data_IF_866972508937
#
_entry.id   IF_866972508937
#
_cell.length_a   1.000
_cell.length_b   1.000
_cell.length_c   1.000
_cell.angle_alpha   90.00
_cell.angle_beta   90.00
_cell.angle_gamma   90.00
#
_symmetry.space_group_name_H-M   'P 1'
#
loop_
_entity.id
_entity.type
_entity.pdbx_description
1 polymer ?
#
# COMPACT_ATOMS: atom_id res chain seq x y z
N UNK A 1 19.19 -40.43 43.25
CA UNK A 1 19.66 -38.86 43.49
C UNK A 1 18.68 -37.70 43.61
N UNK A 2 17.28 -37.87 44.08
CA UNK A 2 16.89 -36.83 45.72
C UNK A 2 16.66 -34.95 44.65
N UNK A 3 15.34 -35.47 44.56
CA UNK A 3 14.54 -34.16 44.45
C UNK A 3 14.83 -33.03 45.91
N UNK A 4 15.00 -32.01 44.94
CA UNK A 4 14.60 -30.88 46.22
C UNK A 4 14.01 -29.60 45.77
N UNK A 5 12.71 -29.90 45.11
CA UNK A 5 11.59 -28.50 45.13
C UNK A 5 11.33 -28.02 46.67
N UNK A 6 11.32 -26.92 46.97
CA UNK A 6 10.37 -25.95 48.18
C UNK A 6 10.80 -24.57 48.05
N UNK A 7 9.56 -24.04 48.81
CA UNK A 7 8.11 -24.23 48.60
C UNK A 7 7.83 -22.34 48.32
N UNK A 8 6.39 -22.94 48.02
CA UNK A 8 5.42 -21.60 48.57
C UNK A 8 5.01 -20.68 49.66
N UNK A 9 5.41 -19.67 49.74
CA UNK A 9 4.76 -19.28 51.41
C UNK A 9 3.62 -18.67 50.77
N UNK A 10 2.53 -18.50 51.28
CA UNK A 10 0.85 -18.13 51.32
C UNK A 10 1.34 -17.11 53.02
N UNK A 11 1.39 -15.73 52.45
CA UNK A 11 1.04 -14.86 53.45
C UNK A 11 -0.43 -14.13 53.60
N UNK A 12 -1.23 -14.15 54.09
CA UNK A 12 -2.39 -13.77 54.04
C UNK A 12 -2.45 -12.34 55.65
N UNK A 13 -2.76 -10.91 54.74
CA UNK A 13 -2.92 -10.05 55.65
C UNK A 13 -4.13 -9.09 55.40
N UNK A 14 -5.47 -9.21 55.67
CA UNK A 14 -6.39 -8.05 55.43
C UNK A 14 -6.04 -6.58 55.94
N UNK A 15 -5.88 -5.97 54.68
CA UNK A 15 -6.19 -4.25 55.23
C UNK A 15 -7.32 -3.68 54.39
N UNK A 16 -8.20 -3.17 55.01
CA UNK A 16 -9.71 -2.76 54.31
C UNK A 16 -9.12 -1.53 53.47
N UNK A 17 -10.24 -1.18 52.58
CA UNK A 17 -10.29 0.16 52.19
C UNK A 17 -9.36 1.06 51.54
N UNK A 18 -10.06 1.64 50.73
CA UNK A 18 -11.09 1.70 50.04
C UNK A 18 -10.98 2.21 48.29
N UNK A 19 -12.28 1.41 47.48
CA UNK A 19 -12.12 1.65 46.13
C UNK A 19 -12.42 2.76 45.85
N UNK A 20 -11.71 3.91 44.96
CA UNK A 20 -11.74 4.99 44.47
C UNK A 20 -12.17 5.20 43.06
N UNK A 21 -13.83 5.29 43.31
CA UNK A 21 -14.59 4.97 42.29
C UNK A 21 -14.28 6.36 41.27
N UNK A 22 -13.35 6.00 40.01
CA UNK A 22 -13.48 6.92 38.77
C UNK A 22 -14.96 7.31 38.60
N UNK A 23 -14.96 8.49 38.95
CA UNK A 23 -16.20 9.04 38.01
C UNK A 23 -15.95 8.89 36.52
N UNK A 24 -16.55 8.83 35.91
CA UNK A 24 -16.93 8.97 34.59
C UNK A 24 -17.26 10.50 34.47
N UNK A 25 -16.81 10.99 33.82
CA UNK A 25 -17.25 12.28 32.87
C UNK A 25 -18.57 12.52 32.10
N UNK A 26 -19.05 13.30 32.62
CA UNK A 26 -20.97 13.70 32.19
C UNK A 26 -20.72 13.47 30.40
N UNK A 27 -21.70 12.60 30.09
CA UNK A 27 -22.31 12.89 29.12
C UNK A 27 -22.33 14.24 28.31
N UNK A 28 -22.01 14.64 27.09
CA UNK A 28 -22.31 15.76 27.12
C UNK A 28 -23.79 15.91 26.17
N UNK A 29 -24.70 16.91 26.96
CA UNK A 29 -26.10 16.83 26.24
C UNK A 29 -25.88 17.41 24.74
N UNK A 30 -26.79 16.85 23.94
CA UNK A 30 -26.77 16.78 22.24
C UNK A 30 -27.81 18.28 22.26
N UNK A 31 -27.19 19.29 22.23
CA UNK A 31 -27.50 20.77 21.90
C UNK A 31 -27.78 20.87 19.97
N UNK A 32 -28.75 20.71 19.87
CA UNK A 32 -29.23 20.79 18.26
C UNK A 32 -28.74 22.54 18.03
N UNK A 33 -27.63 22.71 17.74
CA UNK A 33 -27.51 23.82 16.99
C UNK A 33 -27.68 24.07 16.17
N UNK A 34 -28.86 24.70 15.80
CA UNK A 34 -29.73 25.19 14.56
C UNK A 34 -28.04 26.81 13.89
N UNK A 35 -28.49 26.15 13.03
CA UNK A 35 -27.07 27.40 11.81
C UNK A 35 -26.30 27.43 12.28
N UNK A 36 -24.60 26.43 11.82
CA UNK A 36 -23.48 26.75 11.97
C UNK A 36 -23.27 27.82 10.67
N UNK A 37 -23.45 29.09 10.71
CA UNK A 37 -22.27 29.79 9.33
C UNK A 37 -20.72 29.42 9.58
N UNK A 38 -20.45 29.48 8.59
CA UNK A 38 -19.42 28.62 8.04
C UNK A 38 -18.25 29.83 9.27
N UNK A 39 -17.42 29.31 10.02
CA UNK A 39 -16.60 29.39 10.91
C UNK A 39 -15.51 29.69 9.81
N UNK A 40 -15.06 30.40 9.10
CA UNK A 40 -13.80 30.88 8.41
C UNK A 40 -12.66 30.73 9.54
N UNK A 41 -11.88 29.15 9.38
CA UNK A 41 -10.98 28.55 10.41
C UNK A 41 -9.85 29.38 9.31
N UNK A 42 -9.77 30.21 10.82
CA UNK A 42 -8.39 31.46 10.38
C UNK A 42 -7.40 30.38 10.46
N UNK A 43 -6.19 29.27 9.30
CA UNK A 43 -5.03 29.00 9.38
C UNK A 43 -4.10 29.80 10.35
N UNK A 44 -4.14 29.93 11.56
CA UNK A 44 -2.69 30.28 12.13
C UNK A 44 -1.01 29.74 11.71
N UNK A 45 -0.56 29.94 11.58
CA UNK A 45 0.42 29.66 11.07
C UNK A 45 1.44 29.38 13.14
N UNK A 46 1.83 28.60 12.93
CA UNK A 46 2.00 28.01 14.24
C UNK A 46 4.17 27.76 14.02
N UNK A 47 4.78 29.04 15.14
CA UNK A 47 5.78 29.21 15.25
C UNK A 47 6.45 28.25 16.49
N UNK A 48 7.54 27.63 16.85
CA UNK A 48 7.89 27.13 18.00
C UNK A 48 8.44 25.82 17.92
N UNK A 49 9.10 25.15 19.06
CA UNK A 49 9.68 23.66 19.16
C UNK A 49 8.76 23.17 18.47
N UNK A 50 7.59 22.38 19.08
CA UNK A 50 6.75 21.80 18.59
C UNK A 50 5.79 22.04 17.33
N UNK A 51 5.96 22.72 16.71
CA UNK A 51 5.48 22.82 15.08
C UNK A 51 6.72 23.33 14.10
N UNK A 52 8.34 23.20 14.49
CA UNK A 52 9.56 23.72 13.67
C UNK A 52 10.04 22.28 13.08
N UNK A 53 10.65 21.73 12.39
CA UNK A 53 11.48 21.11 12.44
C UNK A 53 13.24 21.09 13.18
N UNK A 54 13.72 20.43 13.19
CA UNK A 54 15.23 20.31 13.60
C UNK A 54 16.10 20.45 12.55
N UNK A 55 16.68 21.99 12.51
CA UNK A 55 17.63 21.91 11.58
C UNK A 55 19.09 21.29 11.85
N UNK A 56 19.34 20.29 10.85
CA UNK A 56 20.68 19.39 11.26
C UNK A 56 21.54 20.55 10.89
N UNK A 57 22.79 20.56 11.88
CA UNK A 57 24.16 21.15 11.23
C UNK A 57 24.61 20.58 9.54
N UNK A 58 25.13 21.72 9.74
CA UNK A 58 26.29 21.89 8.38
C UNK A 58 27.36 21.11 8.88
N UNK A 59 28.06 20.28 8.39
CA UNK A 59 29.12 19.34 7.81
C UNK A 59 29.62 19.57 6.98
N UNK A 60 30.95 20.29 6.81
CA UNK A 60 31.30 20.13 4.99
C UNK A 60 32.14 19.14 5.05
N UNK A 61 31.96 18.39 3.91
CA UNK A 61 33.14 17.20 3.68
C UNK A 61 33.06 15.49 3.73
N UNK A 62 32.02 15.16 4.77
CA UNK A 62 31.70 13.97 4.87
C UNK A 62 30.61 13.58 3.49
N UNK A 63 31.30 12.82 2.61
CA UNK A 63 29.82 12.44 1.59
C UNK A 63 29.29 11.83 2.16
N UNK A 64 27.92 11.96 1.59
CA UNK A 64 26.78 11.50 2.48
C UNK A 64 26.53 10.19 1.94
N UNK A 65 26.80 9.38 3.16
CA UNK A 65 26.62 7.57 2.94
C UNK A 65 25.17 7.48 2.79
N UNK A 66 24.70 7.54 2.14
CA UNK A 66 22.98 6.77 1.37
C UNK A 66 23.20 5.67 2.39
N UNK A 67 22.19 6.16 3.54
CA UNK A 67 21.84 4.97 4.56
C UNK A 67 20.38 4.35 3.36
N UNK A 68 21.33 3.57 2.57
CA UNK A 68 20.10 2.15 1.49
C UNK A 68 19.00 2.38 2.22
N UNK A 69 18.82 3.44 1.49
CA UNK A 69 17.28 3.72 0.73
C UNK A 69 16.27 3.48 -0.48
N UNK A 70 17.15 3.40 -1.01
CA UNK A 70 16.87 3.20 -2.68
C UNK A 70 17.67 2.20 -3.08
N UNK A 71 17.14 1.51 -4.17
CA UNK A 71 17.90 0.63 -5.05
C UNK A 71 17.59 0.58 -6.62
N UNK A 72 18.78 0.86 -7.33
CA UNK A 72 18.55 1.26 -8.79
C UNK A 72 17.85 0.69 -9.41
N UNK A 73 16.84 0.73 -9.92
CA UNK A 73 15.97 0.14 -11.19
C UNK A 73 16.59 0.03 -12.42
N UNK A 74 16.88 1.12 -12.77
CA UNK A 74 17.53 1.56 -14.09
C UNK A 74 18.17 2.34 -14.57
N UNK A 75 19.03 2.49 -15.26
CA UNK A 75 19.83 3.72 -16.29
C UNK A 75 19.88 3.41 -17.14
N UNK A 76 20.03 5.09 -18.12
CA UNK A 76 19.78 4.98 -19.47
C UNK A 76 21.24 4.66 -19.50
N UNK A 77 21.23 3.45 -21.01
CA UNK A 77 22.55 3.05 -22.08
C UNK A 77 22.98 3.64 -23.28
N UNK A 78 22.13 4.90 -23.40
CA UNK A 78 22.49 5.75 -24.59
C UNK A 78 22.05 5.36 -25.94
N UNK A 79 21.84 4.49 -25.74
CA UNK A 79 21.08 3.46 -27.05
C UNK A 79 19.71 3.46 -26.60
N UNK A 80 18.43 4.21 -26.99
CA UNK A 80 17.40 4.38 -27.25
C UNK A 80 16.44 3.09 -27.18
N UNK A 81 17.46 2.74 -28.37
CA UNK A 81 16.81 1.56 -29.58
C UNK A 81 16.59 -0.03 -29.06
N UNK A 82 16.92 -0.01 -27.92
CA UNK A 82 17.56 -1.46 -27.42
C UNK A 82 15.76 -1.45 -26.78
N UNK A 83 15.20 -0.80 -25.80
CA UNK A 83 13.66 -1.31 -25.78
C UNK A 83 13.01 -1.31 -26.70
N UNK A 84 13.24 -0.92 -28.43
CA UNK A 84 12.33 -0.90 -29.04
C UNK A 84 12.72 -2.40 -30.21
N UNK A 85 14.15 -2.75 -30.54
CA UNK A 85 14.27 -3.77 -30.22
C UNK A 85 13.91 -5.02 -29.81
N UNK A 86 13.81 -4.93 -28.60
CA UNK A 86 13.17 -5.78 -27.55
C UNK A 86 11.95 -5.82 -27.58
N UNK A 87 11.31 -5.18 -27.66
CA UNK A 87 9.62 -4.81 -27.66
C UNK A 87 9.64 -5.41 -29.09
N UNK A 88 10.06 -5.24 -30.60
CA UNK A 88 9.66 -5.78 -31.51
C UNK A 88 9.80 -7.49 -31.50
N UNK A 89 11.01 -7.79 -31.13
CA UNK A 89 11.62 -9.43 -31.02
C UNK A 89 10.16 -9.80 -29.76
N UNK A 90 9.59 -9.60 -28.75
CA UNK A 90 8.63 -9.98 -28.06
C UNK A 90 6.85 -9.85 -28.95
N UNK A 91 7.05 -9.57 -29.80
CA UNK A 91 6.13 -8.93 -30.35
C UNK A 91 5.12 -7.86 -30.05
N UNK A 92 5.46 -7.22 -28.72
CA UNK A 92 4.77 -6.65 -27.96
C UNK A 92 4.75 -5.44 -28.24
N UNK A 93 3.39 -4.90 -29.50
CA UNK A 93 3.14 -3.82 -30.18
C UNK A 93 3.21 -2.35 -29.22
N UNK A 94 4.31 -1.28 -29.30
CA UNK A 94 3.80 0.45 -28.56
C UNK A 94 2.90 0.19 -28.78
N UNK A 95 2.34 0.77 -27.87
CA UNK A 95 0.97 2.09 -27.71
C UNK A 95 -0.25 0.52 -26.86
N UNK A 96 0.11 -0.68 -27.04
CA UNK A 96 -0.83 -1.71 -26.70
C UNK A 96 -0.41 -2.26 -25.39
N UNK A 97 0.98 -1.97 -25.11
CA UNK A 97 1.25 -2.75 -24.28
C UNK A 97 0.66 -2.76 -22.59
N UNK A 98 0.40 -3.06 -22.27
CA UNK A 98 -0.21 -2.58 -20.52
C UNK A 98 1.49 -2.33 -19.54
N UNK A 99 1.19 -1.23 -19.13
CA UNK A 99 2.25 -0.61 -18.08
C UNK A 99 3.23 -1.41 -17.57
N UNK A 100 2.36 -2.70 -17.18
CA UNK A 100 3.45 -4.04 -16.69
C UNK A 100 4.30 -4.71 -17.58
N UNK A 101 4.18 -4.76 -18.82
CA UNK A 101 5.18 -4.87 -20.03
C UNK A 101 6.40 -3.88 -20.25
N UNK A 102 5.87 -2.74 -19.72
CA UNK A 102 7.16 -2.06 -20.04
C UNK A 102 8.17 -1.35 -18.96
N UNK A 103 7.22 -2.00 -17.58
CA UNK A 103 8.48 -1.93 -16.93
C UNK A 103 9.39 -3.18 -16.55
N UNK A 104 8.63 -4.46 -16.69
CA UNK A 104 9.16 -5.39 -17.26
C UNK A 104 10.55 -5.79 -18.20
N UNK A 105 10.51 -4.69 -19.22
CA UNK A 105 11.29 -4.82 -20.43
C UNK A 105 12.48 -4.10 -19.75
N UNK A 106 12.24 -2.79 -19.28
CA UNK A 106 13.44 -1.97 -18.91
C UNK A 106 14.24 -3.16 -17.59
N UNK A 107 13.53 -3.78 -16.95
CA UNK A 107 14.12 -4.50 -16.00
C UNK A 107 15.10 -5.55 -16.72
N UNK A 108 14.43 -6.31 -17.59
CA UNK A 108 14.56 -7.31 -18.10
C UNK A 108 16.35 -6.98 -19.03
N UNK A 109 16.11 -5.30 -19.74
CA UNK A 109 17.27 -4.57 -20.38
C UNK A 109 18.39 -5.03 -19.52
N UNK A 110 17.78 -4.11 -18.13
CA UNK A 110 19.00 -3.77 -17.11
C UNK A 110 19.70 -4.66 -16.86
N UNK A 111 18.96 -5.51 -16.25
CA UNK A 111 19.34 -6.78 -15.29
C UNK A 111 20.37 -7.64 -16.24
N UNK A 112 20.26 -7.57 -17.49
CA UNK A 112 21.13 -8.46 -18.50
C UNK A 112 22.32 -7.15 -19.16
N UNK A 113 22.48 -5.91 -18.97
CA UNK A 113 23.29 -5.24 -19.34
C UNK A 113 23.38 -5.08 -21.06
N UNK A 114 21.68 -4.72 -21.25
CA UNK A 114 21.36 -4.13 -22.28
C UNK A 114 21.28 -5.21 -23.72
N UNK A 115 21.46 -6.63 -23.35
CA UNK A 115 21.53 -7.53 -24.46
C UNK A 115 20.32 -7.83 -24.33
N UNK A 116 19.95 -7.79 -25.99
CA UNK A 116 18.24 -7.84 -26.19
C UNK A 116 17.92 -9.51 -26.28
N UNK A 117 19.23 -10.41 -26.55
CA UNK A 117 18.82 -12.16 -26.74
C UNK A 117 18.64 -12.06 -25.35
N UNK A 118 19.48 -12.10 -24.47
CA UNK A 118 19.20 -12.48 -22.81
C UNK A 118 18.08 -12.02 -22.16
N UNK A 119 17.77 -10.26 -22.65
CA UNK A 119 16.82 -9.97 -22.10
C UNK A 119 15.42 -10.70 -22.12
N UNK A 120 15.40 -10.68 -23.79
CA UNK A 120 14.07 -11.76 -24.37
C UNK A 120 13.88 -12.99 -23.50
N UNK A 121 14.49 -13.95 -23.12
CA UNK A 121 14.60 -14.76 -22.20
C UNK A 121 14.47 -14.66 -21.01
N UNK A 122 14.99 -13.62 -20.22
CA UNK A 122 14.86 -13.37 -19.09
C UNK A 122 13.31 -12.51 -18.62
N UNK A 123 12.65 -11.63 -19.78
CA UNK A 123 11.41 -10.95 -19.59
C UNK A 123 10.54 -12.14 -18.85
N UNK A 124 10.16 -13.27 -19.69
CA UNK A 124 8.75 -14.24 -19.03
C UNK A 124 9.31 -14.75 -17.67
N UNK A 125 10.10 -14.90 -17.42
CA UNK A 125 10.93 -15.35 -16.39
C UNK A 125 11.25 -14.29 -14.82
N UNK A 126 11.00 -12.95 -15.23
CA UNK A 126 11.54 -11.88 -14.39
C UNK A 126 10.47 -11.45 -13.72
N UNK A 127 10.51 -11.10 -12.15
CA UNK A 127 9.81 -11.08 -11.65
C UNK A 127 9.29 -9.08 -11.64
N UNK A 128 8.32 -8.57 -11.15
CA UNK A 128 8.11 -7.36 -11.15
C UNK A 128 9.14 -6.47 -10.21
N UNK A 129 9.61 -5.34 -10.91
CA UNK A 129 10.91 -4.26 -10.24
C UNK A 129 10.06 -3.92 -8.98
N UNK A 130 9.69 -3.36 -8.78
CA UNK A 130 8.77 -2.84 -7.40
C UNK A 130 6.79 -3.00 -7.28
N UNK A 131 7.00 -4.20 -7.08
CA UNK A 131 6.11 -4.77 -6.35
C UNK A 131 5.25 -4.14 -5.04
N UNK A 132 4.45 -4.02 -4.84
CA UNK A 132 4.09 -3.71 -3.24
C UNK A 132 3.74 -4.59 -2.58
N UNK A 133 4.73 -4.16 -1.30
CA UNK A 133 4.86 -5.38 -0.03
C UNK A 133 4.10 -5.55 0.78
N UNK A 134 3.59 -4.52 1.32
CA UNK A 134 2.46 -4.54 2.24
C UNK A 134 1.11 -4.68 1.72
N UNK A 135 0.59 -4.67 0.61
CA UNK A 135 -0.75 -4.24 0.05
C UNK A 135 -1.31 -5.72 -0.86
N UNK A 136 -0.08 -5.97 -1.28
CA UNK A 136 -0.96 -7.29 -2.44
C UNK A 136 -0.36 -8.29 -1.91
N UNK A 137 -0.44 -9.58 -2.67
CA UNK A 137 0.16 -11.23 -1.62
C UNK A 137 0.61 -11.44 -3.21
N UNK A 138 2.03 -11.86 -3.33
CA UNK A 138 2.30 -12.29 -4.06
C UNK A 138 2.63 -13.68 -3.94
N UNK A 139 2.63 -14.33 -5.09
CA UNK A 139 2.16 -14.33 -6.55
C UNK A 139 0.83 -13.71 -6.44
N UNK A 140 0.19 -12.85 -7.05
CA UNK A 140 -1.17 -12.41 -7.56
C UNK A 140 -2.14 -13.11 -7.60
N UNK A 141 -2.99 -13.16 -6.65
CA UNK A 141 -4.22 -14.40 -7.06
C UNK A 141 -4.62 -14.08 -8.34
N UNK A 142 -5.00 -15.44 -9.16
CA UNK A 142 -5.98 -15.40 -10.08
C UNK A 142 -7.67 -15.58 -9.51
N UNK A 143 -7.86 -14.26 -10.31
CA UNK A 143 -9.41 -14.46 -10.71
C UNK A 143 -10.15 -14.53 -11.27
N UNK A 144 -11.71 -15.52 -10.55
CA UNK A 144 -12.21 -16.16 -11.12
C UNK A 144 -13.48 -15.61 -11.92
N UNK A 145 -14.25 -15.92 -12.98
CA UNK A 145 -15.29 -15.12 -13.64
C UNK A 145 -16.34 -14.68 -12.73
N UNK A 146 -16.69 -15.63 -11.70
CA UNK A 146 -18.31 -15.59 -10.81
C UNK A 146 -17.49 -14.44 -9.19
N UNK A 147 -15.79 -14.09 -9.36
CA UNK A 147 -15.63 -13.30 -8.53
C UNK A 147 -15.29 -11.86 -8.83
N UNK A 148 -15.12 -12.11 -10.22
CA UNK A 148 -15.12 -10.63 -11.05
C UNK A 148 -17.01 -10.25 -10.78
N UNK A 149 -17.95 -11.19 -10.97
CA UNK A 149 -19.30 -10.97 -11.09
C UNK A 149 -19.95 -10.33 -9.63
N UNK A 150 -19.14 -10.80 -8.53
CA UNK A 150 -19.44 -10.91 -7.52
C UNK A 150 -19.16 -9.29 -6.75
N UNK A 151 -17.51 -9.37 -7.27
CA UNK A 151 -16.88 -7.87 -6.96
C UNK A 151 -17.34 -6.44 -7.73
N UNK A 152 -18.40 -6.87 -9.06
CA UNK A 152 -19.14 -5.76 -9.98
C UNK A 152 -20.11 -5.63 -9.24
N UNK A 153 -20.49 -6.67 -8.06
CA UNK A 153 -22.19 -6.49 -7.22
C UNK A 153 -22.07 -5.40 -6.44
N UNK A 154 -20.60 -5.73 -5.84
CA UNK A 154 -20.13 -5.20 -4.43
C UNK A 154 -20.14 -3.92 -4.59
N UNK A 155 -19.01 -3.59 -5.65
CA UNK A 155 -19.20 -2.18 -5.90
C UNK A 155 -20.19 -1.42 -6.52
N UNK A 156 -21.05 -2.06 -7.08
CA UNK A 156 -22.10 -1.48 -7.52
C UNK A 156 -23.27 -0.95 -5.76
N UNK A 157 -23.21 -2.09 -5.14
CA UNK A 157 -23.78 -1.80 -3.58
C UNK A 157 -23.61 -1.12 -2.84
N UNK A 158 -21.49 -1.18 -2.51
CA UNK A 158 -20.80 -0.39 -1.50
C UNK A 158 -19.70 0.62 -2.03
N UNK A 159 -19.85 0.74 -3.45
CA UNK A 159 -19.22 1.76 -3.97
C UNK A 159 -17.77 1.30 -3.79
N UNK A 160 -16.72 2.38 -3.12
CA UNK A 160 -15.44 2.03 -3.15
C UNK A 160 -15.26 1.95 -1.79
N UNK A 161 -15.92 1.04 -0.64
CA UNK A 161 -15.72 0.41 0.61
C UNK A 161 -15.49 -0.72 0.03
N UNK A 162 -14.06 -0.65 -0.21
CA UNK A 162 -13.58 -2.28 -0.27
C UNK A 162 -13.36 -2.83 0.73
N UNK A 163 -13.18 -2.74 2.00
CA UNK A 163 -13.17 -2.97 3.49
C UNK A 163 -14.50 -4.00 3.37
N UNK A 164 -15.73 -3.33 2.99
CA UNK A 164 -16.76 -4.08 3.14
C UNK A 164 -16.94 -5.21 2.07
N UNK A 165 -16.33 -4.55 1.01
CA UNK A 165 -16.65 -5.55 -0.50
C UNK A 165 -15.97 -6.51 0.19
N UNK A 166 -14.45 -6.59 1.08
CA UNK A 166 -13.35 -7.57 1.27
C UNK A 166 -14.73 -8.28 2.37
N UNK A 167 -15.15 -7.79 3.55
CA UNK A 167 -15.67 -8.45 4.48
C UNK A 167 -16.74 -9.84 4.57
N UNK A 168 -17.21 -8.72 3.14
CA UNK A 168 -18.74 -9.92 2.93
C UNK A 168 -18.79 -10.65 1.88
N UNK A 169 -17.96 -10.12 1.25
CA UNK A 169 -18.39 -10.71 -0.79
C UNK A 169 -16.92 -11.32 -1.03
N UNK A 170 -15.68 -10.89 -0.44
CA UNK A 170 -14.50 -11.36 -0.90
C UNK A 170 -13.44 -11.56 -0.16
N UNK A 171 -13.37 -12.41 0.34
CA UNK A 171 -12.59 -12.72 1.88
C UNK A 171 -11.13 -12.74 1.74
N UNK A 172 -10.85 -13.76 0.60
CA UNK A 172 -9.62 -14.27 -0.22
C UNK A 172 -9.08 -13.00 -0.53
N UNK A 173 -9.44 -12.41 -1.01
CA UNK A 173 -8.73 -10.96 -1.46
C UNK A 173 -8.30 -9.90 -0.22
N UNK A 174 -6.98 -9.25 -0.63
CA UNK A 174 -6.55 -7.77 0.47
C UNK A 174 -7.44 -6.69 -0.12
N UNK A 175 -7.11 -5.77 0.43
CA UNK A 175 -7.73 -4.29 0.06
C UNK A 175 -7.05 -3.45 -0.73
N UNK A 176 -5.50 -4.10 -0.81
CA UNK A 176 -5.17 -3.58 -2.19
C UNK A 176 -5.30 -4.63 -3.38
N UNK A 177 -5.81 -5.90 -2.98
CA UNK A 177 -5.79 -5.98 -4.53
C UNK A 177 -7.20 -6.05 -5.21
N UNK A 178 -8.19 -5.83 -3.83
CA UNK A 178 -9.24 -5.96 -4.30
C UNK A 178 -9.18 -3.84 -5.21
N UNK A 179 -8.32 -2.98 -4.67
CA UNK A 179 -8.17 -1.65 -5.03
C UNK A 179 -7.33 -1.99 -6.41
N UNK A 180 -6.69 -2.79 -6.83
CA UNK A 180 -5.94 -2.63 -8.31
C UNK A 180 -6.55 -3.55 -9.43
N UNK A 181 -7.74 -4.65 -8.32
CA UNK A 181 -8.69 -4.91 -10.15
C UNK A 181 -9.73 -3.89 -9.92
N UNK A 182 -10.16 -2.83 -8.96
CA UNK A 182 -11.10 -2.24 -9.45
C UNK A 182 -10.40 -0.99 -10.44
N UNK A 183 -9.09 -0.58 -10.45
CA UNK A 183 -8.25 0.13 -11.36
C UNK A 183 -8.27 -0.47 -13.23
N UNK A 184 -8.03 -1.82 -12.48
CA UNK A 184 -7.72 -2.54 -14.14
C UNK A 184 -9.12 -2.77 -14.71
N UNK A 185 -10.31 -2.80 -13.92
CA UNK A 185 -11.62 -2.88 -14.84
C UNK A 185 -11.92 -1.39 -15.65
N UNK A 186 -11.60 -0.38 -14.53
CA UNK A 186 -11.73 1.02 -14.59
C UNK A 186 -11.27 1.30 -16.24
N UNK A 187 -10.18 0.63 -16.54
CA UNK A 187 -9.80 0.66 -17.83
C UNK A 187 -10.73 0.49 -18.97
N UNK A 188 -11.16 -1.03 -18.87
CA UNK A 188 -11.71 -1.55 -19.62
C UNK A 188 -13.32 -1.05 -20.28
N UNK A 189 -13.91 -0.74 -21.30
CA UNK A 189 -14.71 -0.30 -21.74
C UNK A 189 -16.33 -0.21 -20.90
N UNK A 190 -16.59 -1.39 -20.53
CA UNK A 190 -17.94 -1.53 -20.13
C UNK A 190 -17.97 -1.10 -18.33
N UNK A 191 -16.72 -0.59 -18.14
CA UNK A 191 -16.71 -0.12 -16.82
C UNK A 191 -16.55 1.59 -16.66
N UNK A 192 -16.15 2.33 -18.15
CA UNK A 192 -16.29 3.58 -18.34
C UNK A 192 -17.70 4.32 -17.97
N UNK A 193 -18.81 3.51 -18.34
CA UNK A 193 -20.22 4.31 -17.98
C UNK A 193 -20.45 4.69 -15.84
N UNK A 194 -20.67 6.22 -16.14
CA UNK A 194 -21.25 6.08 -14.48
C UNK A 194 -22.43 5.15 -14.17
N UNK A 195 -22.32 4.81 -12.90
CA UNK A 195 -23.37 3.98 -13.03
C UNK A 195 -24.44 5.04 -12.70
N UNK A 196 -25.27 5.39 -13.20
CA UNK A 196 -26.40 6.27 -12.96
C UNK A 196 -27.30 5.52 -12.07
N UNK A 197 -27.90 6.31 -11.33
CA UNK A 197 -28.62 6.07 -10.16
C UNK A 197 -30.16 6.16 -10.73
#
# INVERSE_FOLDING_TARGET
MSVRRSPRVRGTHHGHDTFRKCRSPPTPRRTVSTRSTLRKVRDIARVGANFQADIPDFEPGTPFVDRICEEVLWIPDGDSGNVDKLSDSLELRRGRTKFVHDERLLLALYTTNYDIRRAAKLFHAIEEANPPDRTITLPRKRIAEEELIIFGRGVRRFRKNFFEIRRRLLHRFTVGELVELYYLLKQVAPWKKPFKK
#
